data_IF_313887140862
#
_entry.id   IF_313887140862
#
_cell.length_a   1.000
_cell.length_b   1.000
_cell.length_c   1.000
_cell.angle_alpha   90.00
_cell.angle_beta   90.00
_cell.angle_gamma   90.00
#
_symmetry.space_group_name_H-M   'P 1'
#
loop_
_entity.id
_entity.type
_entity.pdbx_description
1 polymer ?
#
# COMPACT_ATOMS: atom_id res chain seq x y z
N UNK A 1 -10.17 26.90 -51.21
CA UNK A 1 -9.36 28.54 -51.58
C UNK A 1 -9.80 28.90 -53.19
N UNK A 2 -10.30 30.29 -53.68
CA UNK A 2 -11.41 30.52 -54.71
C UNK A 2 -9.84 31.25 -56.08
N UNK A 3 -8.86 31.07 -55.19
CA UNK A 3 -7.65 31.51 -56.02
C UNK A 3 -6.19 31.38 -55.75
N UNK A 4 -5.43 30.40 -56.70
CA UNK A 4 -4.57 29.43 -56.57
C UNK A 4 -2.82 30.56 -57.30
N UNK A 5 -2.01 30.50 -56.69
CA UNK A 5 -0.90 31.28 -57.45
C UNK A 5 -0.38 31.29 -58.48
N UNK A 6 -1.18 30.08 -59.19
CA UNK A 6 -0.93 30.41 -60.77
C UNK A 6 -2.18 31.07 -61.40
N UNK A 7 -3.78 31.45 -60.67
CA UNK A 7 -4.45 31.76 -61.10
C UNK A 7 -4.02 33.42 -60.86
N UNK A 8 -3.44 33.74 -59.70
CA UNK A 8 -3.05 35.00 -59.98
C UNK A 8 -1.93 35.60 -60.80
N UNK A 9 -0.70 34.56 -61.07
CA UNK A 9 0.13 34.82 -61.92
C UNK A 9 -0.42 34.83 -63.70
N UNK A 10 -1.28 34.00 -63.99
CA UNK A 10 -1.97 34.14 -65.08
C UNK A 10 -3.27 34.78 -65.44
N UNK A 11 -3.81 35.71 -64.16
CA UNK A 11 -4.41 36.75 -64.23
C UNK A 11 -4.25 37.61 -65.89
N UNK A 12 -5.51 37.95 -66.24
CA UNK A 12 -5.65 38.83 -67.23
C UNK A 12 -5.95 40.20 -67.18
N UNK A 13 -5.70 41.19 -66.98
CA UNK A 13 -6.25 42.34 -67.24
C UNK A 13 -6.77 43.16 -68.36
N UNK A 14 -8.26 43.57 -68.53
CA UNK A 14 -8.84 44.68 -69.85
C UNK A 14 -7.80 45.46 -69.38
N UNK A 15 -7.44 46.46 -71.25
CA UNK A 15 -6.88 47.43 -71.12
C UNK A 15 -7.55 48.81 -71.25
N UNK A 16 -7.42 50.06 -71.14
CA UNK A 16 -8.16 51.41 -70.65
C UNK A 16 -7.19 52.37 -71.19
N UNK A 17 -7.88 53.40 -71.93
CA UNK A 17 -6.55 54.72 -72.03
C UNK A 17 -6.28 54.95 -70.40
N UNK A 18 -4.95 55.76 -70.00
CA UNK A 18 -4.59 55.80 -68.83
C UNK A 18 -4.40 54.18 -67.95
N UNK A 19 -4.42 53.32 -68.21
CA UNK A 19 -3.81 52.09 -67.08
C UNK A 19 -2.46 52.06 -66.89
N UNK A 20 -2.04 50.95 -66.01
CA UNK A 20 -0.81 50.63 -65.60
C UNK A 20 -0.15 49.82 -66.70
N UNK A 21 1.29 50.04 -66.61
CA UNK A 21 1.95 49.38 -67.29
C UNK A 21 2.11 47.82 -67.41
N UNK A 22 1.64 47.75 -68.19
CA UNK A 22 1.98 45.88 -68.29
C UNK A 22 2.54 45.04 -67.61
N UNK A 23 3.74 45.69 -68.18
CA UNK A 23 4.76 44.73 -67.80
C UNK A 23 5.34 44.60 -66.07
N UNK A 24 4.87 46.08 -65.56
CA UNK A 24 5.23 46.41 -64.20
C UNK A 24 3.88 45.73 -63.45
N UNK A 25 2.53 45.61 -64.01
CA UNK A 25 2.04 44.43 -63.50
C UNK A 25 1.97 43.02 -63.62
N UNK A 26 2.57 42.87 -64.56
CA UNK A 26 3.39 41.13 -64.53
C UNK A 26 4.09 40.49 -63.91
N UNK A 27 5.05 41.68 -63.31
CA UNK A 27 5.96 41.43 -62.52
C UNK A 27 5.88 41.68 -60.82
N UNK A 28 5.23 42.28 -60.72
CA UNK A 28 4.03 42.28 -59.68
C UNK A 28 3.37 41.00 -58.93
N UNK A 29 2.27 40.29 -60.23
CA UNK A 29 1.56 39.66 -60.48
C UNK A 29 2.79 38.10 -59.85
N UNK A 30 3.69 37.78 -60.59
CA UNK A 30 4.66 36.77 -60.50
C UNK A 30 5.31 36.66 -59.25
N UNK A 31 5.79 37.75 -58.16
CA UNK A 31 6.00 38.41 -57.17
C UNK A 31 4.89 38.10 -56.23
N UNK A 32 3.92 38.15 -56.34
CA UNK A 32 2.88 38.07 -55.84
C UNK A 32 2.59 36.46 -55.59
N UNK A 33 2.62 35.77 -56.44
CA UNK A 33 2.49 34.36 -57.15
C UNK A 33 3.57 33.57 -56.03
N UNK A 34 4.04 33.87 -56.05
CA UNK A 34 5.72 33.41 -55.62
C UNK A 34 5.46 33.03 -53.92
N UNK A 35 5.39 34.64 -53.12
CA UNK A 35 4.56 34.75 -52.07
C UNK A 35 3.90 34.09 -51.75
N UNK A 36 2.90 33.69 -52.46
CA UNK A 36 1.28 33.02 -52.15
C UNK A 36 1.58 31.55 -51.81
N UNK A 37 2.77 31.33 -52.65
CA UNK A 37 3.28 29.53 -52.88
C UNK A 37 4.19 29.50 -51.53
N UNK A 38 4.79 30.38 -51.28
CA UNK A 38 5.72 29.98 -49.89
C UNK A 38 4.57 30.14 -48.90
N UNK A 39 3.56 30.87 -48.70
CA UNK A 39 2.67 31.05 -47.45
C UNK A 39 1.63 29.70 -47.67
N UNK A 40 1.59 29.27 -48.79
CA UNK A 40 0.45 27.61 -48.94
C UNK A 40 1.64 26.67 -48.35
N UNK A 41 3.13 26.46 -48.87
CA UNK A 41 3.63 25.44 -48.09
C UNK A 41 4.10 25.76 -46.82
N UNK A 42 4.15 26.93 -46.91
CA UNK A 42 4.09 26.91 -45.12
C UNK A 42 3.27 26.97 -44.05
N UNK A 43 1.85 27.03 -44.76
CA UNK A 43 0.94 26.94 -43.67
C UNK A 43 0.54 25.31 -43.89
N UNK A 44 0.95 24.30 -45.06
CA UNK A 44 0.70 22.89 -45.10
C UNK A 44 1.60 22.42 -43.99
N UNK A 45 3.19 22.83 -43.94
CA UNK A 45 3.62 22.16 -42.73
C UNK A 45 3.33 22.77 -41.37
N UNK A 46 3.00 24.12 -40.96
CA UNK A 46 2.27 24.10 -39.91
C UNK A 46 0.95 23.68 -39.20
N UNK A 47 0.35 23.13 -40.35
CA UNK A 47 -0.78 22.34 -40.08
C UNK A 47 -0.40 20.71 -39.68
N UNK A 48 0.63 20.15 -40.73
CA UNK A 48 1.14 19.16 -40.55
C UNK A 48 1.67 18.55 -38.87
N UNK A 49 2.84 20.05 -38.86
CA UNK A 49 3.12 20.37 -37.36
C UNK A 49 1.97 20.14 -36.34
N UNK A 50 1.00 21.07 -36.63
CA UNK A 50 0.42 21.10 -35.37
C UNK A 50 -0.72 19.76 -35.11
N UNK A 51 -0.87 18.69 -36.58
CA UNK A 51 -1.76 17.56 -36.39
C UNK A 51 -0.79 16.99 -35.76
N UNK A 52 0.48 16.71 -35.63
CA UNK A 52 1.32 15.64 -34.58
C UNK A 52 1.67 15.93 -33.00
N UNK A 53 1.68 17.25 -33.40
CA UNK A 53 1.53 18.24 -31.99
C UNK A 53 0.14 17.70 -30.73
N UNK A 54 -0.54 17.32 -31.73
CA UNK A 54 -2.22 17.30 -31.02
C UNK A 54 -2.36 15.84 -31.06
N UNK A 55 -2.24 14.73 -31.25
CA UNK A 55 -1.61 13.69 -31.63
C UNK A 55 -1.05 13.32 -30.41
N UNK A 56 0.70 13.73 -29.93
CA UNK A 56 1.40 13.50 -29.02
C UNK A 56 0.46 14.14 -27.71
N UNK A 57 0.02 15.52 -27.60
CA UNK A 57 -0.78 15.52 -26.32
C UNK A 57 -1.83 14.81 -25.92
N UNK A 58 -3.08 13.97 -26.86
CA UNK A 58 -3.92 13.37 -27.24
C UNK A 58 -3.28 12.39 -26.35
N UNK A 59 -2.53 11.46 -27.00
CA UNK A 59 -1.31 9.97 -26.04
C UNK A 59 -0.82 10.70 -24.54
N UNK A 60 -0.23 11.72 -24.30
CA UNK A 60 0.04 12.10 -23.21
C UNK A 60 -1.12 12.44 -22.08
N UNK A 61 -2.23 12.48 -23.13
CA UNK A 61 -3.56 13.02 -21.69
C UNK A 61 -4.03 11.53 -21.43
N UNK A 62 -4.26 10.95 -21.94
CA UNK A 62 -4.07 9.16 -21.95
C UNK A 62 -3.70 8.73 -20.70
N UNK A 63 -2.60 8.83 -21.17
CA UNK A 63 -1.24 8.15 -20.54
C UNK A 63 -1.55 8.83 -18.87
N UNK A 64 -1.32 10.41 -18.53
CA UNK A 64 -1.49 11.14 -17.50
C UNK A 64 -3.02 10.29 -16.76
N UNK A 65 -4.08 9.89 -17.44
CA UNK A 65 -5.00 9.53 -17.17
C UNK A 65 -4.87 8.14 -16.62
N UNK A 66 -4.57 7.44 -17.45
CA UNK A 66 -4.12 5.92 -16.46
C UNK A 66 -3.31 6.22 -15.62
N UNK A 67 -2.12 7.06 -15.21
CA UNK A 67 -1.22 7.19 -13.90
C UNK A 67 -1.78 7.68 -13.04
N UNK A 68 -3.44 8.49 -12.87
CA UNK A 68 -3.75 9.28 -11.90
C UNK A 68 -4.23 7.87 -11.51
N UNK A 69 -5.50 7.40 -12.37
CA UNK A 69 -6.04 6.45 -12.18
C UNK A 69 -5.31 4.71 -11.15
N UNK A 70 -4.07 4.60 -11.69
CA UNK A 70 -3.00 3.52 -10.86
C UNK A 70 -2.80 4.15 -9.26
N UNK A 71 -2.54 5.76 -9.00
CA UNK A 71 -2.01 5.86 -8.05
C UNK A 71 -3.46 6.03 -6.96
N UNK A 72 -4.58 6.40 -7.61
CA UNK A 72 -5.85 6.14 -6.61
C UNK A 72 -5.46 4.91 -6.29
N UNK A 73 -5.48 3.60 -7.24
CA UNK A 73 -5.45 2.37 -6.70
C UNK A 73 -4.46 2.00 -6.32
N UNK A 74 -3.49 2.18 -6.15
CA UNK A 74 -2.30 2.08 -4.92
C UNK A 74 -2.45 2.54 -3.80
N UNK A 75 -2.89 3.52 -3.61
CA UNK A 75 -3.22 4.61 -2.33
C UNK A 75 -4.32 3.60 -1.62
N UNK A 76 -5.71 3.32 -2.51
CA UNK A 76 -6.58 2.26 -2.32
C UNK A 76 -6.04 1.19 -1.10
N UNK A 77 -5.37 0.59 -1.81
CA UNK A 77 -4.47 -0.64 -1.50
C UNK A 77 -3.84 -0.50 -0.40
N UNK A 78 -3.10 0.50 -0.67
CA UNK A 78 -2.14 0.52 0.86
C UNK A 78 -3.13 1.12 2.24
N UNK A 79 -4.38 1.60 2.10
CA UNK A 79 -5.19 1.62 3.12
C UNK A 79 -6.00 0.54 3.28
N UNK A 80 -6.10 -0.53 2.96
CA UNK A 80 -6.71 -1.65 3.12
C UNK A 80 -5.53 -2.69 3.64
N UNK A 81 -4.71 -2.88 3.22
CA UNK A 81 -3.32 -3.25 3.39
C UNK A 81 -3.21 -3.06 5.61
N UNK A 82 -3.16 -1.63 5.51
CA UNK A 82 -3.22 -0.78 6.73
C UNK A 82 -4.15 -1.62 7.95
N UNK A 83 -5.21 -1.30 7.32
CA UNK A 83 -6.49 -1.61 8.11
C UNK A 83 -6.69 -3.22 7.99
N UNK A 84 -5.87 -3.99 7.34
CA UNK A 84 -5.62 -5.55 7.42
C UNK A 84 -4.53 -5.59 8.77
N UNK A 85 -3.75 -4.87 8.46
CA UNK A 85 -2.56 -4.97 9.46
C UNK A 85 -2.83 -4.84 11.04
N UNK A 86 -3.67 -3.73 11.10
CA UNK A 86 -4.31 -3.14 12.58
C UNK A 86 -5.09 -4.02 12.93
N UNK A 87 -5.82 -4.51 12.18
CA UNK A 87 -7.18 -5.95 12.48
C UNK A 87 -6.38 -7.20 13.03
N UNK A 88 -5.19 -7.61 12.26
CA UNK A 88 -4.49 -8.63 12.71
C UNK A 88 -3.40 -8.36 14.04
N UNK A 89 -2.75 -7.65 14.18
CA UNK A 89 -2.30 -7.28 14.85
C UNK A 89 -2.78 -7.19 16.29
N UNK A 90 -4.43 -6.10 16.09
CA UNK A 90 -5.41 -6.69 17.89
C UNK A 90 -5.73 -8.02 17.71
N UNK A 91 -6.01 -8.66 16.58
CA UNK A 91 -6.22 -10.06 17.13
C UNK A 91 -5.02 -11.02 17.64
N UNK A 92 -4.15 -10.99 17.26
CA UNK A 92 -2.68 -11.26 17.67
C UNK A 92 -2.58 -10.76 19.40
N UNK A 93 -2.63 -9.75 19.61
CA UNK A 93 -2.56 -8.80 20.39
C UNK A 93 -3.92 -9.97 22.30
N UNK A 94 -4.73 -10.08 21.46
CA UNK A 94 -5.91 -10.77 22.26
C UNK A 94 -5.70 -12.09 22.32
N UNK A 95 -5.30 -12.45 21.43
CA UNK A 95 -5.11 -14.06 21.56
C UNK A 95 -3.65 -14.50 23.06
N UNK A 96 -2.28 -13.44 22.30
CA UNK A 96 -1.66 -13.51 23.41
C UNK A 96 -1.98 -13.18 24.85
N UNK A 97 -3.17 -11.91 25.25
CA UNK A 97 -3.55 -11.94 26.37
C UNK A 97 -4.46 -13.17 26.92
N UNK A 98 -4.93 -13.61 25.98
CA UNK A 98 -5.67 -14.71 26.73
C UNK A 98 -5.15 -16.41 27.12
N UNK A 99 -3.84 -16.15 25.83
CA UNK A 99 -3.24 -17.78 26.39
C UNK A 99 -2.62 -17.70 27.72
N UNK A 100 -2.08 -16.09 27.62
CA UNK A 100 -1.19 -15.41 28.99
C UNK A 100 -2.18 -15.80 30.31
N UNK A 101 -3.40 -15.58 29.90
CA UNK A 101 -4.40 -15.67 31.27
C UNK A 101 -4.73 -17.43 31.61
N UNK A 102 -4.61 -17.85 30.60
CA UNK A 102 -4.81 -19.56 30.98
C UNK A 102 -3.71 -20.03 31.19
N UNK A 103 -2.48 -19.63 31.15
CA UNK A 103 -0.99 -19.99 31.41
C UNK A 103 -0.71 -19.94 33.24
N UNK A 104 -1.46 -18.34 33.06
CA UNK A 104 -1.48 -18.02 34.44
C UNK A 104 -2.64 -18.46 35.49
N UNK A 105 -3.89 -19.06 35.06
CA UNK A 105 -4.53 -19.93 35.43
C UNK A 105 -4.27 -21.22 35.77
N UNK A 106 -3.44 -21.90 35.07
CA UNK A 106 -2.97 -23.53 35.22
C UNK A 106 -2.06 -23.25 35.70
N UNK A 107 -0.84 -22.69 36.28
CA UNK A 107 0.03 -22.03 37.07
C UNK A 107 -0.84 -22.25 38.66
N UNK A 108 -1.39 -21.07 38.86
CA UNK A 108 -2.20 -20.44 40.12
C UNK A 108 -3.10 -22.20 40.34
N UNK A 109 -3.30 -23.04 39.70
CA UNK A 109 -4.16 -24.09 40.01
C UNK A 109 -3.17 -25.20 40.43
N UNK A 110 -1.95 -25.39 39.60
CA UNK A 110 -0.93 -26.18 40.20
C UNK A 110 -0.33 -25.95 41.58
N UNK A 111 0.14 -24.38 41.79
CA UNK A 111 0.54 -24.06 42.96
C UNK A 111 -0.50 -24.59 43.75
N UNK A 112 -1.54 -24.15 43.81
CA UNK A 112 -2.30 -24.38 44.66
C UNK A 112 -2.51 -26.09 45.08
N UNK A 113 -2.04 -26.75 44.12
CA UNK A 113 -2.67 -28.29 44.24
C UNK A 113 -0.86 -28.51 45.50
N UNK A 114 0.00 -27.89 44.64
CA UNK A 114 1.28 -28.55 45.52
C UNK A 114 1.67 -27.93 46.63
N UNK A 115 0.77 -27.13 46.73
CA UNK A 115 0.54 -26.65 48.51
C UNK A 115 -0.03 -27.14 49.67
N UNK A 116 -1.01 -27.58 48.86
CA UNK A 116 -2.05 -28.84 49.49
C UNK A 116 -1.68 -30.12 50.07
N UNK A 117 -0.56 -30.91 48.57
CA UNK A 117 0.30 -31.90 48.71
C UNK A 117 1.50 -31.85 50.03
N UNK A 118 2.37 -30.50 49.97
CA UNK A 118 3.07 -30.05 50.95
C UNK A 118 2.13 -30.04 52.30
N UNK A 119 1.27 -29.76 52.51
CA UNK A 119 0.54 -29.72 53.69
C UNK A 119 0.26 -30.63 54.22
N UNK A 120 -0.11 -31.53 53.51
CA UNK A 120 -0.54 -33.14 53.67
C UNK A 120 0.87 -33.83 54.21
N UNK A 121 1.94 -33.81 53.31
CA UNK A 121 2.82 -34.65 53.87
C UNK A 121 3.64 -34.48 54.58
N UNK A 122 3.45 -32.83 55.36
CA UNK A 122 3.49 -32.75 56.60
C UNK A 122 3.19 -33.07 57.89
N UNK A 123 1.33 -32.98 57.44
CA UNK A 123 0.99 -33.85 58.62
C UNK A 123 1.00 -35.61 58.67
N UNK A 124 1.26 -35.88 57.22
CA UNK A 124 1.50 -37.23 57.88
C UNK A 124 2.53 -37.52 58.45
N UNK A 125 3.83 -36.80 58.01
CA UNK A 125 5.08 -36.77 58.83
C UNK A 125 4.76 -36.25 60.59
N UNK A 126 3.93 -35.98 60.96
CA UNK A 126 3.82 -35.33 62.33
C UNK A 126 3.12 -36.57 63.08
N UNK A 127 2.00 -37.19 62.26
CA UNK A 127 1.61 -38.41 62.74
C UNK A 127 2.20 -39.66 62.54
N UNK A 128 3.13 -39.82 62.26
CA UNK A 128 4.39 -40.93 61.94
C UNK A 128 5.02 -40.52 63.03
N UNK A 129 5.74 -39.61 63.33
CA UNK A 129 6.58 -38.75 64.63
C UNK A 129 5.78 -39.27 65.77
N UNK A 130 4.90 -38.60 65.86
CA UNK A 130 3.73 -39.14 66.96
C UNK A 130 3.62 -41.04 67.61
N UNK A 131 3.15 -41.25 66.47
CA UNK A 131 3.13 -43.15 66.41
C UNK A 131 4.27 -43.34 67.01
N UNK A 132 5.37 -42.93 66.23
CA UNK A 132 6.64 -43.57 66.90
C UNK A 132 7.24 -43.66 67.80
N UNK A 133 6.93 -42.27 68.33
CA UNK A 133 7.37 -41.91 69.75
C UNK A 133 6.27 -42.67 70.74
N UNK A 134 4.86 -42.76 70.53
CA UNK A 134 4.25 -43.72 71.35
C UNK A 134 4.58 -45.15 71.49
N UNK A 135 5.08 -45.57 69.95
CA UNK A 135 5.56 -47.09 70.34
C UNK A 135 7.05 -47.16 71.18
N UNK A 136 7.48 -46.40 70.98
CA UNK A 136 8.88 -46.56 71.68
C UNK A 136 8.75 -45.99 73.22
N UNK A 137 7.89 -45.80 73.76
CA UNK A 137 7.39 -45.16 75.03
C UNK A 137 6.98 -46.79 75.78
N UNK A 138 5.92 -47.14 74.76
CA UNK A 138 5.62 -48.39 75.09
C UNK A 138 6.29 -49.34 75.54
N UNK A 139 6.96 -49.57 74.44
CA UNK A 139 8.65 -50.48 74.78
C UNK A 139 9.53 -49.94 76.27
N UNK A 140 9.67 -48.55 76.27
CA UNK A 140 10.61 -48.48 77.13
C UNK A 140 9.75 -49.07 78.75
N UNK A 141 8.33 -48.53 78.82
CA UNK A 141 7.38 -48.58 80.16
C UNK A 141 7.33 -50.36 80.34
N UNK A 142 7.59 -51.28 79.31
CA UNK A 142 7.63 -52.43 79.36
C UNK A 142 8.64 -52.75 79.59
N UNK A 143 9.88 -52.69 79.39
CA UNK A 143 11.34 -52.67 79.95
C UNK A 143 11.38 -52.80 81.74
N UNK A 144 10.78 -51.50 82.09
CA UNK A 144 10.71 -50.91 83.48
C UNK A 144 10.06 -52.55 84.41
N UNK A 145 8.89 -52.68 83.54
CA UNK A 145 7.99 -53.59 84.73
C UNK A 145 8.74 -54.86 84.42
N UNK A 146 9.75 -55.17 83.70
CA UNK A 146 10.53 -55.98 83.52
C UNK A 146 11.88 -56.56 84.54
N UNK A 147 12.48 -54.83 85.02
CA UNK A 147 13.17 -54.76 85.84
C UNK A 147 12.69 -54.46 87.13
N UNK A 148 11.64 -54.23 87.40
CA UNK A 148 10.92 -54.08 89.18
C UNK A 148 10.34 -55.52 89.49
N UNK A 149 9.95 -56.33 88.56
CA UNK A 149 9.62 -57.31 88.69
C UNK A 149 11.01 -59.04 88.86
N UNK A 150 11.93 -58.28 88.68
CA UNK A 150 13.43 -59.10 89.70
C UNK A 150 13.65 -58.34 90.94
#
# INVERSE_FOLDING_TARGET
MDLTPLDVRYQEFPTGLRGYQREAVRAYLARVAEVMEGLIQENEGLKEKLKALEEENARLKEAEGELKRAVVAAERIARELKAQAEREAELIRKEALAAKDQVLREAAEELRRLKGEVERVKQEKTLFVAQLKALLQGYLDSLKHLEEGS
#
